data_IF_067107429234
#
_entry.id   IF_067107429234
#
_cell.length_a   1.000
_cell.length_b   1.000
_cell.length_c   1.000
_cell.angle_alpha   90.00
_cell.angle_beta   90.00
_cell.angle_gamma   90.00
#
_symmetry.space_group_name_H-M   'P 1'
#
loop_
_entity.id
_entity.type
_entity.pdbx_description
1 polymer ?
#
# COMPACT_ATOMS: atom_id res chain seq x y z
N UNK A 1 0.13 -19.10 11.24
CA UNK A 1 0.81 -17.72 10.50
C UNK A 1 0.03 -17.19 9.60
N UNK A 2 0.03 -15.65 9.35
CA UNK A 2 -0.88 -15.01 8.26
C UNK A 2 0.10 -14.84 7.26
N UNK A 3 -0.74 -15.40 5.93
CA UNK A 3 0.05 -15.33 4.89
C UNK A 3 -0.65 -13.91 4.16
N UNK A 4 0.15 -12.72 3.61
CA UNK A 4 -0.29 -12.06 3.00
C UNK A 4 0.67 -11.59 1.78
N UNK A 5 0.73 -11.90 0.46
CA UNK A 5 1.09 -12.51 -0.69
C UNK A 5 0.68 -11.08 -1.08
N UNK A 6 1.81 -10.69 -2.12
CA UNK A 6 1.68 -9.72 -3.06
C UNK A 6 0.67 -9.48 -3.87
N UNK A 7 -0.42 -8.91 -4.34
CA UNK A 7 -1.02 -8.72 -5.47
C UNK A 7 -0.84 -8.04 -6.87
N UNK A 8 -0.92 -8.86 -7.96
CA UNK A 8 -0.47 -8.17 -8.91
C UNK A 8 0.95 -8.47 -9.39
N UNK A 9 1.27 -8.51 -10.70
CA UNK A 9 2.48 -8.48 -11.65
C UNK A 9 3.60 -7.54 -10.84
N UNK A 10 4.39 -8.15 -10.45
CA UNK A 10 5.88 -7.07 -10.02
C UNK A 10 6.75 -7.51 -10.83
N UNK A 11 7.93 -6.50 -10.91
CA UNK A 11 8.50 -6.70 -11.73
C UNK A 11 9.98 -5.64 -11.30
N UNK A 12 11.35 -6.20 -11.75
CA UNK A 12 12.25 -4.59 -11.63
C UNK A 12 12.63 -5.00 -10.38
N UNK A 13 13.63 -3.98 -10.28
CA UNK A 13 14.49 -3.39 -8.84
C UNK A 13 15.26 -2.60 -8.45
N UNK A 14 14.05 -0.86 -8.15
CA UNK A 14 12.91 -0.99 -7.26
C UNK A 14 11.98 -1.67 -8.12
N UNK A 15 10.79 -2.40 -7.15
CA UNK A 15 9.52 -3.06 -7.50
C UNK A 15 9.11 -2.13 -8.65
N UNK A 16 8.02 -2.40 -9.26
CA UNK A 16 7.13 -1.68 -10.34
C UNK A 16 6.13 -3.01 -10.07
N UNK A 17 4.45 -2.17 -10.23
CA UNK A 17 3.30 -3.12 -9.78
C UNK A 17 2.63 -2.56 -11.33
N UNK A 18 2.93 -3.72 -12.23
CA UNK A 18 2.22 -3.78 -13.74
C UNK A 18 0.33 -4.63 -13.97
N UNK A 19 -0.75 -4.05 -14.87
CA UNK A 19 -2.24 -4.68 -14.49
C UNK A 19 -2.87 -4.00 -14.97
N UNK A 20 -4.10 -4.24 -14.96
CA UNK A 20 -5.05 -3.72 -14.51
C UNK A 20 -5.84 -3.33 -13.15
N UNK A 21 -6.21 -2.75 -12.98
CA UNK A 21 -7.22 -3.26 -11.54
C UNK A 21 -7.80 -4.15 -11.65
N UNK A 22 -8.97 -4.41 -12.62
CA UNK A 22 -9.60 -5.95 -12.79
C UNK A 22 -9.05 -7.12 -12.55
N UNK A 23 -7.97 -6.84 -13.43
CA UNK A 23 -6.81 -8.53 -12.70
C UNK A 23 -6.49 -8.78 -11.42
N UNK A 24 -6.16 -7.58 -11.10
CA UNK A 24 -5.73 -7.61 -9.45
C UNK A 24 -7.00 -7.84 -8.63
N UNK A 25 -8.21 -7.70 -8.99
CA UNK A 25 -9.66 -8.30 -8.03
C UNK A 25 -9.55 -9.33 -8.30
N UNK A 26 -9.88 -9.61 -9.60
CA UNK A 26 -10.23 -11.46 -10.12
C UNK A 26 -8.47 -12.02 -9.60
N UNK A 27 -7.02 -11.89 -9.07
CA UNK A 27 -6.82 -12.56 -8.81
C UNK A 27 -6.70 -12.96 -7.34
N UNK A 28 -6.62 -11.82 -6.44
CA UNK A 28 -7.27 -11.21 -4.87
C UNK A 28 -8.19 -11.97 -4.87
N UNK A 29 -9.39 -12.56 -5.43
CA UNK A 29 -10.35 -13.51 -5.45
C UNK A 29 -10.10 -14.79 -5.38
N UNK A 30 -9.43 -15.06 -6.38
CA UNK A 30 -8.72 -16.34 -6.77
C UNK A 30 -7.81 -16.58 -5.34
N UNK A 31 -7.12 -15.62 -4.80
CA UNK A 31 -6.25 -15.78 -3.44
C UNK A 31 -7.06 -16.41 -2.37
N UNK A 32 -8.04 -15.13 -2.38
CA UNK A 32 -8.97 -15.82 -0.93
C UNK A 32 -9.74 -17.17 -0.94
N UNK A 33 -10.17 -17.70 -1.94
CA UNK A 33 -10.44 -18.52 -2.53
C UNK A 33 -9.45 -20.20 -1.93
N UNK A 34 -8.56 -19.70 -2.02
CA UNK A 34 -7.09 -20.72 -1.36
C UNK A 34 -7.09 -20.14 0.14
N UNK A 35 -6.96 -19.35 0.52
CA UNK A 35 -7.39 -19.17 2.39
C UNK A 35 -6.58 -18.31 2.50
N UNK A 36 -5.92 -17.32 1.73
CA UNK A 36 -5.29 -16.25 2.03
C UNK A 36 -5.63 -15.11 3.16
N UNK A 37 -4.83 -14.66 3.94
CA UNK A 37 -5.72 -13.88 5.06
C UNK A 37 -5.61 -12.26 4.65
N UNK A 38 -4.61 -12.15 3.71
CA UNK A 38 -5.18 -10.57 3.09
C UNK A 38 -3.76 -10.26 2.07
N UNK A 39 -3.65 -9.25 1.59
CA UNK A 39 -3.06 -8.67 0.75
C UNK A 39 -1.73 -7.67 0.92
N UNK A 40 -0.34 -7.84 0.86
CA UNK A 40 0.22 -6.40 0.38
C UNK A 40 0.42 -6.24 -0.90
N UNK A 41 -0.03 -5.01 -0.91
CA UNK A 41 0.14 -4.14 -2.40
C UNK A 41 0.89 -3.25 -2.37
N UNK A 42 1.97 -2.94 -3.28
CA UNK A 42 2.70 -1.69 -3.77
C UNK A 42 2.42 -0.47 -4.82
N UNK A 43 1.24 -0.19 -4.24
CA UNK A 43 0.41 0.93 -4.43
C UNK A 43 1.06 2.04 -5.15
N UNK A 44 1.83 2.43 -4.31
CA UNK A 44 2.31 3.42 -5.13
C UNK A 44 3.45 3.64 -6.12
N UNK A 45 4.18 2.14 -6.65
CA UNK A 45 4.59 1.47 -7.35
C UNK A 45 4.02 1.01 -9.15
N UNK A 46 2.69 1.39 -8.78
CA UNK A 46 1.77 0.86 -10.04
C UNK A 46 2.31 2.04 -11.02
N UNK A 47 2.24 1.41 -12.24
CA UNK A 47 2.64 2.32 -13.22
C UNK A 47 1.22 3.01 -14.11
N UNK A 48 0.37 2.34 -13.64
CA UNK A 48 -0.77 3.90 -13.79
C UNK A 48 -1.55 4.55 -12.82
N UNK A 49 -2.65 4.89 -12.41
CA UNK A 49 -3.28 5.38 -11.15
C UNK A 49 -3.36 4.83 -10.22
N UNK A 50 -2.23 5.46 -9.90
CA UNK A 50 -2.18 4.48 -7.96
C UNK A 50 -3.14 4.93 -6.83
N UNK A 51 -3.95 6.23 -7.22
CA UNK A 51 -4.90 6.60 -6.06
C UNK A 51 -6.12 5.77 -6.03
N UNK A 52 -6.48 5.73 -7.72
CA UNK A 52 -7.39 4.89 -8.05
C UNK A 52 -7.53 3.49 -7.91
N UNK A 53 -6.09 2.50 -7.65
CA UNK A 53 -5.84 1.69 -7.84
C UNK A 53 -6.04 1.40 -6.24
N UNK A 54 -5.29 1.87 -5.04
CA UNK A 54 -5.21 2.23 -3.76
C UNK A 54 -6.54 1.57 -3.39
N UNK A 55 -7.47 2.53 -3.84
CA UNK A 55 -8.88 3.24 -3.32
C UNK A 55 -9.82 1.73 -3.98
N UNK A 56 -9.42 1.58 -4.93
CA UNK A 56 -10.50 0.15 -5.60
C UNK A 56 -10.47 -0.91 -5.23
N UNK A 57 -8.68 -1.46 -5.03
CA UNK A 57 -8.32 -2.89 -4.29
C UNK A 57 -8.87 -2.29 -2.71
N UNK A 58 -9.16 -1.43 -1.84
CA UNK A 58 -9.06 -1.77 -0.96
C UNK A 58 -10.83 -1.33 -0.46
N UNK A 59 -11.49 -1.22 -1.14
CA UNK A 59 -12.90 -1.08 -1.20
C UNK A 59 -13.56 -2.35 -1.66
N UNK A 60 -12.81 -2.86 -2.80
CA UNK A 60 -13.26 -4.22 -3.60
C UNK A 60 -12.89 -5.36 -2.76
N UNK A 61 -11.77 -6.00 -2.43
CA UNK A 61 -11.43 -6.99 -1.70
C UNK A 61 -11.45 -7.02 -0.22
N UNK A 62 -12.62 -8.51 -0.44
CA UNK A 62 -12.96 -8.46 1.28
C UNK A 62 -11.90 -9.45 2.13
N UNK A 63 -10.47 -8.22 1.78
CA UNK A 63 -10.03 -9.23 3.15
C UNK A 63 -8.74 -7.52 3.08
N UNK A 64 -7.90 -7.89 4.67
CA UNK A 64 -6.87 -6.85 5.19
C UNK A 64 -6.26 -6.81 4.06
N UNK A 65 -5.53 -5.66 3.31
CA UNK A 65 -4.92 -4.61 2.47
C UNK A 65 -3.62 -3.95 3.16
N UNK A 66 -2.37 -4.36 3.29
CA UNK A 66 -1.78 -3.83 3.37
C UNK A 66 -1.29 -3.06 2.53
N UNK A 67 -0.73 -1.37 2.88
CA UNK A 67 -0.58 -0.42 1.38
C UNK A 67 1.27 -0.62 1.34
N UNK A 68 1.85 -0.99 0.14
CA UNK A 68 3.27 -0.68 0.51
C UNK A 68 3.74 0.20 -0.76
N UNK A 69 4.96 0.66 -1.04
CA UNK A 69 5.57 0.64 -1.72
C UNK A 69 5.51 2.78 -1.75
N UNK A 70 6.75 3.21 -1.24
CA UNK A 70 6.66 5.03 -1.88
C UNK A 70 5.63 5.32 -1.77
N UNK A 71 5.32 5.57 -0.28
CA UNK A 71 4.58 6.39 0.67
C UNK A 71 5.16 6.91 1.26
N UNK A 72 5.68 8.48 1.03
CA UNK A 72 6.50 9.18 0.87
C UNK A 72 6.65 10.69 1.02
N UNK A 73 5.12 11.32 0.89
CA UNK A 73 3.91 12.49 1.23
C UNK A 73 3.24 13.01 2.18
N UNK A 74 2.71 13.88 2.25
CA UNK A 74 1.27 13.97 3.22
C UNK A 74 0.02 13.86 2.63
N UNK A 75 -0.08 13.94 1.06
CA UNK A 75 -1.32 13.78 0.45
C UNK A 75 -1.17 12.45 0.31
N UNK A 76 0.10 11.63 0.08
CA UNK A 76 -0.27 10.04 0.19
C UNK A 76 -0.87 9.07 1.53
N UNK A 77 -0.43 10.22 2.32
CA UNK A 77 -1.40 10.22 3.74
C UNK A 77 -2.26 10.42 3.84
N UNK A 78 -2.79 11.61 3.34
CA UNK A 78 -4.42 11.77 3.14
C UNK A 78 -5.03 10.76 2.57
N UNK A 79 -4.92 10.74 1.34
CA UNK A 79 -5.28 9.49 0.25
C UNK A 79 -5.07 8.06 1.34
N UNK A 80 -4.46 7.63 1.87
CA UNK A 80 -4.53 6.37 2.82
C UNK A 80 -5.83 6.45 4.12
N UNK A 81 -5.68 7.67 4.74
CA UNK A 81 -6.94 8.05 5.74
C UNK A 81 -7.76 8.37 4.93
N UNK A 82 -7.88 8.52 3.58
CA UNK A 82 -9.61 8.47 2.83
C UNK A 82 -9.67 7.07 2.97
N UNK A 83 -9.26 6.09 2.53
CA UNK A 83 -9.75 4.65 1.97
C UNK A 83 -9.30 3.81 2.94
N UNK A 84 -9.05 4.09 4.05
CA UNK A 84 -8.51 3.13 5.45
C UNK A 84 -7.99 1.87 5.26
N UNK A 85 -7.53 1.95 4.23
CA UNK A 85 -6.22 0.19 4.83
C UNK A 85 -6.33 -0.58 5.91
N UNK A 86 -6.21 -2.07 5.92
CA UNK A 86 -5.66 -2.13 6.97
C UNK A 86 -4.38 -2.43 7.90
N UNK A 87 -3.37 -1.78 6.98
CA UNK A 87 -2.29 -1.14 7.46
C UNK A 87 -1.68 -0.82 6.42
N UNK A 88 -0.15 0.11 6.22
CA UNK A 88 0.09 0.84 5.36
C UNK A 88 1.66 0.57 5.84
N UNK A 89 2.81 0.95 5.27
CA UNK A 89 4.43 0.64 5.37
C UNK A 89 5.29 2.37 4.71
N UNK A 90 5.99 2.46 5.39
CA UNK A 90 6.73 3.72 5.49
C UNK A 90 8.32 2.83 5.66
N UNK A 91 9.45 3.31 4.33
CA UNK A 91 10.26 2.71 4.37
C UNK A 91 11.08 3.45 4.02
N UNK A 92 11.70 3.80 2.49
CA UNK A 92 12.86 4.58 2.39
C UNK A 92 12.86 6.09 2.56
N UNK A 93 11.48 6.60 2.40
CA UNK A 93 10.99 7.60 2.75
C UNK A 93 11.59 8.37 4.37
N UNK A 94 11.66 7.21 5.38
CA UNK A 94 12.38 7.84 6.60
C UNK A 94 14.26 8.47 6.94
N UNK A 95 14.59 7.39 6.04
CA UNK A 95 16.09 7.48 5.78
C UNK A 95 16.66 8.91 4.77
N UNK A 96 15.29 9.12 4.16
CA UNK A 96 15.41 9.89 2.97
C UNK A 96 14.90 11.36 3.22
N UNK A 97 14.59 11.32 4.73
CA UNK A 97 13.82 12.64 5.09
C UNK A 97 12.62 13.33 4.66
N UNK A 98 11.73 12.19 4.01
CA UNK A 98 10.77 13.15 3.61
C UNK A 98 9.74 13.56 4.64
N UNK A 99 9.60 13.58 5.71
CA UNK A 99 8.67 13.97 6.66
C UNK A 99 9.37 14.59 7.70
N UNK A 100 11.04 15.14 8.00
CA UNK A 100 11.44 15.57 8.72
C UNK A 100 12.88 15.27 8.49
N UNK A 101 13.73 15.82 9.82
CA UNK A 101 15.22 15.62 9.79
C UNK A 101 15.52 14.88 10.47
N UNK A 102 14.96 14.41 11.36
CA UNK A 102 15.21 13.15 12.39
C UNK A 102 14.86 12.16 12.17
N UNK A 103 14.97 10.46 12.27
CA UNK A 103 14.74 9.53 11.72
C UNK A 103 13.52 9.08 12.65
N UNK A 104 13.45 9.54 14.19
CA UNK A 104 12.83 9.09 14.97
C UNK A 104 11.31 9.96 15.06
N UNK A 105 11.92 11.48 14.65
CA UNK A 105 10.92 12.92 14.57
C UNK A 105 9.80 12.83 13.76
N UNK A 106 10.41 11.55 12.38
CA UNK A 106 9.67 11.77 11.39
C UNK A 106 8.37 10.62 11.98
N UNK A 107 8.83 9.49 12.53
CA UNK A 107 8.02 8.74 12.99
C UNK A 107 6.57 9.03 14.14
N UNK A 108 7.52 9.98 14.99
CA UNK A 108 6.58 10.52 15.36
C UNK A 108 5.02 11.53 14.71
N UNK A 109 6.02 12.31 13.92
CA UNK A 109 5.05 12.98 13.31
C UNK A 109 4.15 12.19 12.01
N UNK A 110 4.26 11.12 11.47
CA UNK A 110 3.24 10.48 10.57
C UNK A 110 2.72 9.68 11.81
N UNK A 111 2.86 9.15 12.56
CA UNK A 111 1.82 8.53 13.76
C UNK A 111 0.51 9.53 14.26
N UNK A 112 1.47 10.80 14.88
CA UNK A 112 0.17 12.07 14.97
C UNK A 112 -0.01 12.65 13.56
N UNK A 113 0.02 12.40 12.70
CA UNK A 113 -0.59 12.91 11.48
C UNK A 113 -1.70 11.98 11.01
N UNK A 114 -1.43 10.56 11.07
CA UNK A 114 -2.63 9.49 10.75
C UNK A 114 -3.62 9.17 12.12
N UNK A 115 -3.21 10.19 13.34
CA UNK A 115 -4.49 9.88 14.36
C UNK A 115 -5.42 11.23 14.21
N UNK A 116 -5.16 11.63 13.47
CA UNK A 116 -5.83 13.09 13.32
C UNK A 116 -6.72 12.97 12.46
#
# INVERSE_FOLDING_TARGET
MKYMPFLGKITGRPSVLEGSIDSFIDEANQYLAKGVFGFDLLGYRYTGDAELLNKTVVESVDAPVCLAGSVDSFEKLDHIKEIKPWAFTIGSAFFEKKFGDDFAEQIDIVCDYMAN
#
